data_IF_471358288004
#
_entry.id   IF_471358288004
#
_cell.length_a   1.000
_cell.length_b   1.000
_cell.length_c   1.000
_cell.angle_alpha   90.00
_cell.angle_beta   90.00
_cell.angle_gamma   90.00
#
_symmetry.space_group_name_H-M   'P 1'
#
loop_
_entity.id
_entity.type
_entity.pdbx_description
1 polymer ?
#
# COMPACT_ATOMS: atom_id res chain seq x y z
N UNK A 1 -3.63 12.36 -48.66
CA UNK A 1 -4.34 11.65 -48.03
C UNK A 1 -4.12 11.37 -46.20
N UNK A 2 -2.54 11.83 -46.43
CA UNK A 2 -1.87 11.53 -45.11
C UNK A 2 -1.56 12.84 -44.17
N UNK A 3 -2.65 13.50 -44.00
CA UNK A 3 -2.65 15.03 -43.38
C UNK A 3 -3.95 15.23 -42.76
N UNK A 4 -4.98 14.26 -42.99
CA UNK A 4 -6.31 14.38 -42.44
C UNK A 4 -6.41 13.41 -41.38
N UNK A 5 -5.55 12.49 -41.04
CA UNK A 5 -5.62 11.33 -40.24
C UNK A 5 -4.96 11.73 -38.63
N UNK A 6 -3.66 13.15 -39.13
CA UNK A 6 -2.57 12.87 -37.66
C UNK A 6 -3.99 14.23 -36.90
N UNK A 7 -5.10 14.86 -37.46
CA UNK A 7 -5.70 16.26 -36.74
C UNK A 7 -6.64 15.59 -35.99
N UNK A 8 -7.30 14.11 -36.85
CA UNK A 8 -8.04 12.90 -35.80
C UNK A 8 -7.67 12.77 -34.15
N UNK A 9 -6.68 12.30 -34.28
CA UNK A 9 -5.86 11.71 -33.20
C UNK A 9 -5.24 12.69 -31.96
N UNK A 10 -5.09 14.08 -32.62
CA UNK A 10 -5.12 15.38 -31.29
C UNK A 10 -6.83 15.54 -30.83
N UNK A 11 -7.54 15.47 -32.16
CA UNK A 11 -8.83 15.88 -31.44
C UNK A 11 -9.80 15.11 -30.55
N UNK A 12 -8.99 13.68 -30.56
CA UNK A 12 -9.64 12.54 -29.46
C UNK A 12 -8.70 12.82 -28.44
N UNK A 13 -7.89 12.97 -28.40
CA UNK A 13 -7.25 13.41 -27.05
C UNK A 13 -7.75 14.75 -26.11
N UNK A 14 -8.04 15.12 -26.89
CA UNK A 14 -8.80 17.11 -26.45
C UNK A 14 -10.17 16.63 -25.25
N UNK A 15 -10.84 15.63 -25.92
CA UNK A 15 -12.21 15.13 -25.62
C UNK A 15 -12.53 14.50 -24.70
N UNK A 16 -11.36 13.71 -24.02
CA UNK A 16 -11.00 12.81 -22.96
C UNK A 16 -10.90 13.36 -22.04
N UNK A 17 -10.02 14.28 -22.09
CA UNK A 17 -9.70 15.45 -20.89
C UNK A 17 -11.01 16.35 -20.21
N UNK A 18 -12.36 16.21 -20.94
CA UNK A 18 -13.54 17.53 -20.21
C UNK A 18 -14.64 16.68 -19.53
N UNK A 19 -14.53 14.91 -19.47
CA UNK A 19 -15.26 14.42 -18.78
C UNK A 19 -14.78 14.40 -17.56
N UNK A 20 -15.17 14.66 -16.29
CA UNK A 20 -15.02 14.33 -14.91
C UNK A 20 -13.96 13.95 -13.72
N UNK A 21 -13.22 15.31 -14.02
CA UNK A 21 -12.69 15.62 -12.79
C UNK A 21 -13.59 15.82 -11.22
N UNK A 22 -13.68 14.65 -10.81
CA UNK A 22 -14.17 15.27 -9.44
C UNK A 22 -13.07 15.62 -8.74
N UNK A 23 -13.57 16.97 -8.42
CA UNK A 23 -12.87 17.57 -7.53
C UNK A 23 -12.68 16.83 -6.15
N UNK A 24 -11.61 16.09 -5.97
CA UNK A 24 -11.11 15.41 -4.82
C UNK A 24 -10.59 16.63 -3.91
N UNK A 25 -10.98 16.69 -2.68
CA UNK A 25 -10.36 17.68 -1.68
C UNK A 25 -9.52 17.87 -1.82
N UNK A 26 -8.69 18.57 -1.75
CA UNK A 26 -6.66 18.79 -1.81
C UNK A 26 -6.18 18.29 -0.18
N UNK A 27 -6.14 17.20 -0.66
CA UNK A 27 -4.96 16.27 0.68
C UNK A 27 -4.62 17.55 1.36
N UNK A 28 -4.74 17.48 2.80
CA UNK A 28 -4.61 18.60 3.97
C UNK A 28 -2.80 18.94 3.54
N UNK A 29 -2.54 19.86 3.10
CA UNK A 29 -1.44 20.73 2.65
C UNK A 29 -0.81 20.82 3.91
N UNK A 30 -0.01 20.10 4.41
CA UNK A 30 1.21 20.02 5.31
C UNK A 30 1.84 21.36 5.00
N UNK A 31 2.10 22.03 5.37
CA UNK A 31 2.63 23.51 5.22
C UNK A 31 3.97 23.06 5.22
N UNK A 32 4.85 22.81 4.39
CA UNK A 32 6.00 22.22 4.21
C UNK A 32 6.95 23.92 4.43
N UNK A 33 7.23 24.51 5.36
CA UNK A 33 8.25 25.71 5.36
C UNK A 33 9.41 25.42 5.18
N UNK A 34 10.27 26.01 3.70
CA UNK A 34 11.01 25.01 2.70
C UNK A 34 11.64 26.27 3.32
N UNK A 35 12.82 25.90 4.62
CA UNK A 35 13.80 26.89 4.99
C UNK A 35 14.47 27.20 4.41
N UNK A 36 14.67 28.98 3.77
CA UNK A 36 15.29 29.67 2.89
C UNK A 36 16.92 29.34 3.20
N UNK A 37 17.58 28.84 2.29
CA UNK A 37 19.19 28.15 2.26
C UNK A 37 19.69 29.43 3.03
N UNK A 38 20.25 29.39 3.91
CA UNK A 38 21.02 30.85 4.22
C UNK A 38 22.73 30.52 3.79
N UNK A 39 22.81 31.69 2.99
CA UNK A 39 24.23 32.30 2.23
C UNK A 39 25.68 32.10 3.52
N UNK A 40 26.10 30.91 3.73
CA UNK A 40 27.08 31.13 4.62
C UNK A 40 28.53 30.25 3.75
N UNK A 41 29.05 31.72 3.41
CA UNK A 41 30.25 31.16 3.05
C UNK A 41 32.25 31.69 3.50
N UNK A 42 31.42 32.64 4.90
CA UNK A 42 32.69 32.97 5.82
C UNK A 42 32.64 33.19 7.29
N UNK A 43 32.09 31.96 8.33
CA UNK A 43 32.75 32.12 9.16
C UNK A 43 32.52 30.55 10.27
N UNK A 44 32.77 29.58 9.17
CA UNK A 44 32.42 27.96 9.65
C UNK A 44 33.43 27.54 11.27
N UNK A 45 34.20 28.50 11.22
CA UNK A 45 34.99 27.69 12.14
C UNK A 45 34.55 27.81 13.45
N UNK A 46 33.74 29.02 13.97
CA UNK A 46 33.35 29.24 15.24
C UNK A 46 31.77 28.49 15.72
N UNK A 47 31.12 28.26 14.63
CA UNK A 47 29.70 27.45 14.87
C UNK A 47 30.22 25.88 15.17
N UNK A 48 31.29 25.72 14.57
CA UNK A 48 31.46 24.13 14.77
C UNK A 48 31.58 23.64 16.74
N UNK A 49 32.10 24.86 17.41
CA UNK A 49 32.21 24.74 19.04
C UNK A 49 31.08 24.36 19.77
N UNK A 50 29.99 24.96 19.08
CA UNK A 50 28.35 25.50 19.87
C UNK A 50 27.74 23.68 20.25
N UNK A 51 28.80 22.96 21.14
CA UNK A 51 28.01 21.77 21.28
C UNK A 51 26.14 21.73 21.33
N UNK A 52 25.58 23.00 21.99
CA UNK A 52 24.14 23.46 22.72
C UNK A 52 23.17 23.51 21.07
N UNK A 53 24.28 23.71 19.99
CA UNK A 53 22.89 23.79 18.48
C UNK A 53 23.42 22.57 17.88
N UNK A 54 24.44 21.66 18.16
CA UNK A 54 24.64 19.95 17.62
C UNK A 54 22.82 19.46 18.16
N UNK A 55 22.96 19.37 19.58
CA UNK A 55 22.29 18.72 20.53
C UNK A 55 20.97 18.96 20.37
N UNK A 56 20.50 20.24 19.83
CA UNK A 56 19.29 20.95 19.21
C UNK A 56 18.83 20.49 18.28
N UNK A 57 19.57 20.24 16.87
CA UNK A 57 19.46 19.56 15.81
C UNK A 57 19.40 18.39 16.03
N UNK A 58 19.91 17.37 16.67
CA UNK A 58 19.65 16.25 17.20
C UNK A 58 18.16 15.75 17.57
N UNK A 59 18.14 16.45 18.59
CA UNK A 59 16.55 16.40 19.43
C UNK A 59 15.57 16.81 17.95
N UNK A 60 15.66 17.46 17.25
CA UNK A 60 14.59 17.88 16.61
C UNK A 60 14.64 17.09 15.19
N UNK A 61 15.52 16.60 14.82
CA UNK A 61 15.57 15.39 13.81
C UNK A 61 15.07 14.19 15.02
N UNK A 62 15.46 13.70 15.77
CA UNK A 62 14.32 12.56 16.68
C UNK A 62 13.43 12.66 16.31
N UNK A 63 12.95 13.72 16.86
CA UNK A 63 11.16 14.61 16.66
C UNK A 63 10.82 14.42 15.98
N UNK A 64 11.46 14.70 14.46
CA UNK A 64 10.61 14.55 13.29
C UNK A 64 10.61 13.44 12.82
N UNK A 65 11.47 12.82 12.70
CA UNK A 65 11.75 11.21 13.04
C UNK A 65 10.48 10.26 13.66
N UNK A 66 10.34 10.64 14.94
CA UNK A 66 9.58 10.12 15.65
C UNK A 66 7.78 10.32 14.81
N UNK A 67 7.45 11.52 14.60
CA UNK A 67 6.41 12.32 14.07
C UNK A 67 6.17 11.05 12.44
N UNK A 68 7.21 11.25 12.15
CA UNK A 68 6.94 10.91 10.52
C UNK A 68 6.49 9.62 10.19
N UNK A 69 7.76 9.09 11.46
CA UNK A 69 7.13 7.41 12.18
C UNK A 69 5.56 7.17 12.36
N UNK A 70 5.29 7.70 13.02
CA UNK A 70 3.93 7.89 13.44
C UNK A 70 2.65 7.74 12.62
N UNK A 71 2.82 8.77 12.05
CA UNK A 71 2.21 8.96 10.38
C UNK A 71 2.20 8.02 9.55
N UNK A 72 3.51 7.53 9.27
CA UNK A 72 3.33 6.35 8.42
C UNK A 72 2.76 5.15 8.80
N UNK A 73 3.22 4.89 9.80
CA UNK A 73 1.77 3.85 10.82
C UNK A 73 0.31 4.29 11.00
N UNK A 74 -0.10 5.34 10.76
CA UNK A 74 -1.35 6.03 10.51
C UNK A 74 -1.73 5.65 9.19
N UNK A 75 -0.92 5.60 8.77
CA UNK A 75 -1.25 5.54 6.42
C UNK A 75 -1.59 4.01 6.34
N UNK A 76 -0.48 3.34 6.83
CA UNK A 76 -0.61 1.62 6.92
C UNK A 76 -2.09 1.21 7.36
N UNK A 77 -2.04 1.78 8.57
CA UNK A 77 -3.86 1.33 8.95
C UNK A 77 -4.61 1.81 8.24
N UNK A 78 -4.88 2.89 7.87
CA UNK A 78 -5.70 3.08 6.49
C UNK A 78 -5.88 2.94 5.22
N UNK A 79 -4.38 2.63 4.83
CA UNK A 79 -4.33 1.43 3.55
C UNK A 79 -4.49 0.17 3.70
N UNK A 80 -4.10 -0.09 4.74
CA UNK A 80 -5.20 -1.97 5.34
C UNK A 80 -7.06 -1.61 5.05
N UNK A 81 -7.53 -0.75 5.56
CA UNK A 81 -8.55 -0.78 5.66
C UNK A 81 -9.36 -0.34 4.73
N UNK A 82 -8.80 0.95 3.48
CA UNK A 82 -9.36 1.05 2.12
C UNK A 82 -9.25 -0.13 1.22
N UNK A 83 -8.11 -0.82 1.34
CA UNK A 83 -8.08 -2.36 0.58
C UNK A 83 -8.61 -2.95 1.14
N UNK A 84 -9.24 -3.38 2.21
CA UNK A 84 -10.40 -4.65 2.60
C UNK A 84 -11.74 -3.91 2.47
N UNK A 85 -11.96 -2.50 2.06
CA UNK A 85 -13.06 -2.18 1.55
C UNK A 85 -13.29 -2.39 0.05
N UNK A 86 -12.26 -2.16 -0.46
CA UNK A 86 -12.05 -2.34 -1.85
C UNK A 86 -12.64 -3.69 -2.32
N UNK A 87 -11.73 -5.07 -1.51
CA UNK A 87 -11.76 -6.52 -1.58
C UNK A 87 -13.70 -6.35 -1.53
N UNK A 88 -13.94 -6.06 -0.02
CA UNK A 88 -15.38 -6.25 -0.21
C UNK A 88 -16.21 -5.85 -0.58
N UNK A 89 -15.94 -4.40 -1.70
CA UNK A 89 -16.78 -3.90 -3.05
C UNK A 89 -16.76 -5.15 -4.09
N UNK A 90 -15.42 -5.77 -4.47
CA UNK A 90 -15.15 -5.95 -5.89
C UNK A 90 -15.62 -7.42 -5.37
N UNK A 91 -15.73 -7.92 -3.97
CA UNK A 91 -16.75 -9.03 -4.22
C UNK A 91 -18.37 -9.22 -3.94
N UNK A 92 -18.76 -7.91 -3.77
CA UNK A 92 -19.85 -7.66 -3.88
C UNK A 92 -20.58 -7.64 -5.18
N UNK A 93 -19.76 -6.73 -5.80
CA UNK A 93 -20.25 -6.63 -7.89
C UNK A 93 -19.94 -7.94 -8.14
N UNK A 94 -18.85 -9.09 -7.68
CA UNK A 94 -18.57 -10.18 -8.65
C UNK A 94 -20.16 -11.48 -8.10
N UNK A 95 -20.49 -11.11 -6.59
CA UNK A 95 -22.06 -11.51 -6.51
C UNK A 95 -23.26 -11.19 -6.73
N UNK A 96 -22.88 -9.59 -6.84
CA UNK A 96 -23.61 -9.01 -8.06
C UNK A 96 -24.14 -9.89 -9.31
N UNK A 97 -23.29 -9.48 -9.80
CA UNK A 97 -23.20 -10.21 -11.39
C UNK A 97 -23.18 -11.90 -11.80
N UNK A 98 -23.32 -12.63 -10.86
CA UNK A 98 -23.21 -13.45 -10.37
C UNK A 98 -25.41 -14.55 -10.17
N UNK A 99 -25.21 -13.16 -9.38
CA UNK A 99 -26.53 -13.50 -9.12
C UNK A 99 -27.39 -14.09 -10.89
N UNK A 100 -28.07 -14.87 -11.14
CA UNK A 100 -28.87 -15.91 -11.81
C UNK A 100 -30.25 -14.51 -11.97
N UNK A 101 -30.74 -13.75 -10.91
CA UNK A 101 -31.93 -13.53 -10.56
C UNK A 101 -32.28 -12.11 -11.36
N UNK A 102 -31.11 -12.06 -12.26
CA UNK A 102 -31.48 -10.96 -13.35
C UNK A 102 -32.18 -11.42 -14.47
N UNK A 103 -32.10 -12.91 -14.90
CA UNK A 103 -33.36 -13.09 -15.73
C UNK A 103 -34.37 -14.03 -15.00
N UNK A 104 -35.53 -12.82 -15.42
CA UNK A 104 -36.90 -13.21 -14.81
C UNK A 104 -37.20 -14.66 -15.73
N UNK A 105 -37.75 -15.48 -14.69
CA UNK A 105 -38.33 -16.48 -15.95
C UNK A 105 -38.87 -16.36 -16.82
N UNK A 106 -38.49 -16.59 -18.10
CA UNK A 106 -39.61 -15.52 -19.41
C UNK A 106 -41.39 -16.05 -19.28
N UNK A 107 -41.93 -15.46 -18.87
CA UNK A 107 -42.96 -15.54 -18.18
C UNK A 107 -43.69 -16.38 -19.55
N UNK A 108 -44.00 -17.45 -19.20
CA UNK A 108 -44.16 -18.79 -20.28
C UNK A 108 -45.39 -18.21 -20.41
N UNK A 109 -45.95 -17.69 -22.11
CA UNK A 109 -47.18 -17.09 -22.63
C UNK A 109 -48.34 -17.95 -22.26
N UNK A 110 -48.61 -17.28 -21.45
CA UNK A 110 -50.29 -17.59 -20.97
C UNK A 110 -51.26 -17.45 -22.04
N UNK A 111 -50.64 -16.48 -22.86
CA UNK A 111 -51.33 -16.24 -24.38
C UNK A 111 -51.27 -17.49 -25.17
N UNK A 112 -50.42 -18.34 -25.65
CA UNK A 112 -50.69 -19.26 -26.42
C UNK A 112 -51.85 -20.20 -26.00
N UNK A 113 -52.07 -20.39 -24.89
CA UNK A 113 -52.94 -21.31 -24.49
C UNK A 113 -54.31 -20.59 -24.91
N UNK A 114 -54.81 -19.40 -24.09
CA UNK A 114 -55.47 -18.55 -24.87
C UNK A 114 -56.31 -18.32 -25.87
N UNK A 115 -55.01 -18.03 -27.00
CA UNK A 115 -54.89 -17.89 -28.35
C UNK A 115 -55.60 -19.00 -28.95
N UNK A 116 -54.74 -20.00 -28.47
CA UNK A 116 -55.30 -21.55 -29.23
C UNK A 116 -56.73 -22.19 -28.56
N UNK A 117 -57.42 -21.13 -27.83
CA UNK A 117 -58.54 -21.51 -27.70
C UNK A 117 -59.85 -20.68 -28.40
N UNK A 118 -58.85 -19.16 -28.63
CA UNK A 118 -59.85 -18.45 -29.28
C UNK A 118 -59.68 -18.92 -30.81
N UNK A 119 -59.14 -19.19 -31.33
CA UNK A 119 -58.98 -20.31 -32.79
C UNK A 119 -60.47 -21.04 -32.31
N UNK A 120 -59.69 -22.03 -31.54
CA UNK A 120 -60.90 -22.84 -31.74
C UNK A 120 -62.24 -22.86 -31.45
N UNK A 121 -62.56 -22.25 -30.83
CA UNK A 121 -63.77 -21.19 -30.71
C UNK A 121 -64.43 -20.65 -31.34
N UNK A 122 -63.91 -20.44 -32.69
CA UNK A 122 -63.90 -19.01 -34.04
C UNK A 122 -63.71 -20.29 -35.13
N UNK A 123 -63.31 -21.33 -34.65
CA UNK A 123 -63.04 -22.79 -36.01
C UNK A 123 -64.52 -23.25 -35.69
N UNK A 124 -65.49 -23.14 -34.48
CA UNK A 124 -66.28 -23.92 -34.24
C UNK A 124 -67.81 -23.41 -34.50
N UNK A 125 -67.60 -22.39 -34.62
CA UNK A 125 -68.65 -21.02 -35.04
C UNK A 125 -68.96 -21.21 -36.49
N UNK A 126 -67.71 -21.40 -37.30
CA UNK A 126 -67.44 -21.24 -38.78
C UNK A 126 -67.93 -22.72 -39.35
N UNK A 127 -67.58 -23.57 -38.40
CA UNK A 127 -67.97 -25.21 -38.64
C UNK A 127 -69.77 -24.81 -38.16
N UNK A 128 -70.57 -24.17 -36.83
CA UNK A 128 -71.79 -24.63 -36.79
C UNK A 128 -72.74 -23.62 -38.14
N UNK A 129 -71.97 -22.61 -38.67
CA UNK A 129 -72.60 -21.85 -39.70
C UNK A 129 -72.87 -22.41 -40.76
N UNK A 130 -71.72 -23.56 -41.40
CA UNK A 130 -71.60 -23.99 -42.85
C UNK A 130 -72.92 -25.50 -42.20
N UNK A 131 -72.67 -25.89 -41.31
CA UNK A 131 -73.68 -26.90 -41.11
C UNK A 131 -75.21 -26.15 -41.21
N UNK A 132 -75.67 -25.15 -40.64
CA UNK A 132 -76.57 -24.75 -40.88
C UNK A 132 -77.22 -24.62 -42.20
N UNK A 133 -76.23 -23.26 -42.95
CA UNK A 133 -76.05 -23.08 -44.37
C UNK A 133 -76.53 -24.27 -44.74
N UNK A 134 -76.22 -25.92 -44.88
CA UNK A 134 -75.93 -27.50 -45.70
C UNK A 134 -77.46 -27.38 -45.24
N UNK A 135 -77.98 -27.67 -43.68
CA UNK A 135 -79.50 -27.90 -43.60
C UNK A 135 -80.56 -27.34 -44.26
N UNK A 136 -80.60 -26.09 -44.20
CA UNK A 136 -81.47 -25.17 -44.73
C UNK A 136 -81.54 -24.82 -46.31
N UNK A 137 -80.15 -25.32 -47.12
CA UNK A 137 -80.22 -25.36 -48.22
C UNK A 137 -80.89 -26.86 -48.55
N UNK A 138 -80.96 -27.97 -47.78
CA UNK A 138 -81.61 -28.91 -48.04
C UNK A 138 -82.96 -28.91 -47.55
N UNK A 139 -83.42 -28.08 -47.07
CA UNK A 139 -85.00 -27.78 -46.70
C UNK A 139 -85.32 -27.03 -47.84
N UNK A 140 -84.95 -25.80 -48.45
CA UNK A 140 -85.29 -25.46 -49.84
C UNK A 140 -84.95 -26.04 -50.87
N UNK A 141 -84.36 -26.74 -51.17
CA UNK A 141 -84.55 -28.20 -52.27
C UNK A 141 -85.86 -28.93 -52.01
N UNK A 142 -86.10 -29.55 -50.73
CA UNK A 142 -87.14 -30.20 -50.47
C UNK A 142 -88.03 -29.60 -50.95
N UNK A 143 -88.49 -28.18 -50.25
CA UNK A 143 -89.74 -27.52 -51.15
C UNK A 143 -90.20 -27.29 -52.19
N UNK A 144 -88.42 -27.02 -53.08
CA UNK A 144 -88.21 -26.77 -54.28
C UNK A 144 -88.72 -28.13 -55.29
N UNK A 145 -88.56 -29.41 -54.81
CA UNK A 145 -88.81 -30.50 -55.21
C UNK A 145 -90.40 -31.05 -55.22
N UNK A 146 -90.80 -30.47 -53.85
CA UNK A 146 -92.48 -30.73 -53.48
C UNK A 146 -93.11 -29.33 -55.09
N UNK A 147 -92.74 -28.46 -55.03
CA UNK A 147 -93.33 -27.54 -55.86
C UNK A 147 -93.51 -27.93 -57.31
N UNK A 148 -92.30 -29.00 -58.36
CA UNK A 148 -92.07 -29.28 -58.79
C UNK A 148 -92.68 -30.14 -59.50
N UNK A 149 -93.66 -31.14 -58.13
CA UNK A 149 -94.38 -32.59 -58.37
C UNK A 149 -95.49 -32.18 -58.53
N UNK A 150 -95.96 -32.94 -59.87
CA UNK A 150 -97.61 -32.98 -59.88
C UNK A 150 -98.18 -33.74 -59.05
N UNK A 151 -99.20 -33.05 -58.14
CA UNK A 151 -99.99 -33.59 -56.93
C UNK A 151 -101.32 -33.74 -57.32
N UNK A 152 -102.01 -34.70 -57.38
CA UNK A 152 -103.64 -35.00 -57.67
C UNK A 152 -104.35 -33.86 -56.11
N UNK A 153 -103.93 -33.85 -55.09
CA UNK A 153 -104.00 -32.93 -54.35
C UNK A 153 -103.38 -31.52 -53.34
N UNK A 154 -103.66 -30.33 -54.14
CA UNK A 154 -103.24 -29.25 -54.04
C UNK A 154 -102.84 -28.83 -52.35
N UNK A 155 -103.68 -29.24 -51.50
CA UNK A 155 -103.60 -28.76 -49.99
C UNK A 155 -102.99 -29.52 -49.28
N UNK A 156 -102.34 -30.81 -49.70
CA UNK A 156 -101.67 -31.67 -49.16
C UNK A 156 -100.10 -30.94 -49.25
N UNK A 157 -99.90 -31.13 -50.92
CA UNK A 157 -99.08 -30.27 -51.06
C UNK A 157 -98.37 -28.93 -50.17
N UNK A 158 -99.40 -28.06 -50.07
CA UNK A 158 -99.49 -26.70 -49.23
C UNK A 158 -99.52 -26.82 -47.88
N UNK A 159 -99.88 -27.74 -47.76
CA UNK A 159 -99.24 -27.99 -46.16
C UNK A 159 -97.72 -28.89 -45.67
N UNK A 160 -97.76 -29.59 -46.21
CA UNK A 160 -96.21 -30.19 -46.09
C UNK A 160 -94.90 -28.93 -46.59
N UNK A 161 -95.61 -28.15 -47.98
CA UNK A 161 -94.29 -26.95 -47.74
C UNK A 161 -94.41 -25.88 -46.58
N UNK A 162 -96.12 -25.93 -46.25
CA UNK A 162 -95.60 -24.78 -44.81
C UNK A 162 -95.12 -25.61 -43.66
N UNK A 163 -95.86 -26.98 -43.49
CA UNK A 163 -94.66 -27.64 -42.61
C UNK A 163 -92.61 -27.71 -43.20
N UNK A 164 -92.31 -27.81 -43.69
CA UNK A 164 -91.06 -27.13 -44.26
C UNK A 164 -90.45 -26.32 -43.93
N UNK A 165 -91.59 -24.96 -44.38
CA UNK A 165 -91.15 -24.01 -43.74
C UNK A 165 -90.76 -23.46 -42.05
N UNK A 166 -91.63 -24.10 -41.37
CA UNK A 166 -92.04 -23.83 -39.93
C UNK A 166 -90.73 -24.53 -39.72
N UNK A 167 -89.85 -25.79 -40.31
CA UNK A 167 -89.32 -26.48 -39.81
C UNK A 167 -87.21 -25.78 -39.95
N UNK A 168 -87.55 -24.90 -41.57
CA UNK A 168 -86.50 -23.75 -41.36
C UNK A 168 -86.60 -22.82 -40.60
N UNK A 169 -87.73 -22.49 -40.17
CA UNK A 169 -87.79 -21.12 -38.92
C UNK A 169 -87.60 -21.85 -37.60
N UNK A 170 -87.76 -22.86 -37.44
CA UNK A 170 -87.15 -24.32 -36.20
C UNK A 170 -85.40 -23.72 -36.04
N UNK A 171 -85.16 -24.13 -37.49
CA UNK A 171 -83.31 -24.38 -37.79
C UNK A 171 -83.20 -23.11 -37.52
N UNK A 172 -83.36 -21.83 -38.17
CA UNK A 172 -82.76 -20.33 -37.69
C UNK A 172 -82.86 -19.90 -36.32
N UNK A 173 -83.89 -20.31 -35.74
CA UNK A 173 -83.99 -19.85 -34.45
C UNK A 173 -82.93 -20.72 -33.61
N UNK A 174 -82.61 -22.26 -33.81
CA UNK A 174 -82.39 -23.32 -33.05
C UNK A 174 -80.80 -22.77 -33.43
N UNK A 175 -80.55 -21.96 -34.61
CA UNK A 175 -79.22 -21.36 -35.15
C UNK A 175 -78.86 -20.12 -34.42
N UNK A 176 -79.72 -19.59 -34.38
CA UNK A 176 -79.48 -18.35 -33.23
C UNK A 176 -78.91 -18.56 -31.86
N UNK A 177 -79.38 -19.30 -31.26
CA UNK A 177 -79.82 -19.54 -30.10
C UNK A 177 -77.92 -20.47 -29.82
N UNK A 178 -77.60 -21.14 -30.76
CA UNK A 178 -76.40 -21.75 -31.22
C UNK A 178 -75.02 -20.88 -31.18
N UNK A 179 -75.38 -20.24 -31.94
CA UNK A 179 -74.29 -18.57 -32.49
C UNK A 179 -74.34 -18.34 -31.55
N UNK A 180 -75.32 -17.46 -30.76
CA UNK A 180 -75.46 -16.89 -29.23
C UNK A 180 -74.53 -16.92 -28.61
N UNK A 181 -74.10 -18.45 -27.83
CA UNK A 181 -73.66 -18.91 -27.25
C UNK A 181 -71.95 -18.89 -27.45
N UNK A 182 -71.65 -19.29 -28.64
CA UNK A 182 -70.60 -19.21 -29.17
C UNK A 182 -69.71 -17.60 -29.24
N UNK A 183 -70.39 -16.79 -29.73
CA UNK A 183 -70.28 -15.45 -29.94
C UNK A 183 -69.92 -14.87 -28.54
N UNK A 184 -71.04 -14.91 -27.28
CA UNK A 184 -70.64 -15.08 -25.70
C UNK A 184 -69.29 -15.70 -24.90
N UNK A 185 -68.74 -16.96 -25.37
CA UNK A 185 -67.22 -17.74 -24.98
C UNK A 185 -66.15 -16.38 -26.15
N UNK A 186 -66.80 -16.63 -27.49
CA UNK A 186 -65.56 -15.75 -28.20
C UNK A 186 -65.36 -14.53 -27.14
N UNK A 187 -66.20 -13.89 -27.38
CA UNK A 187 -66.25 -12.18 -26.02
C UNK A 187 -65.47 -12.77 -25.27
N UNK A 188 -65.61 -13.44 -24.48
CA UNK A 188 -64.84 -13.69 -22.75
C UNK A 188 -63.62 -14.23 -23.51
N UNK A 189 -63.08 -14.89 -24.07
CA UNK A 189 -61.85 -15.52 -24.05
C UNK A 189 -60.98 -14.01 -24.92
N UNK A 190 -61.80 -13.29 -25.97
CA UNK A 190 -60.95 -12.10 -25.92
C UNK A 190 -61.02 -11.50 -25.03
N UNK A 191 -61.93 -11.29 -24.40
CA UNK A 191 -61.49 -10.21 -22.58
C UNK A 191 -60.87 -10.83 -21.94
N UNK A 192 -60.38 -12.08 -21.90
CA UNK A 192 -59.36 -12.40 -20.88
C UNK A 192 -58.17 -12.57 -21.42
N UNK A 193 -58.28 -12.43 -22.96
CA UNK A 193 -56.90 -12.37 -23.58
C UNK A 193 -56.57 -11.06 -23.22
N UNK A 194 -56.94 -9.87 -23.22
CA UNK A 194 -56.55 -8.79 -23.46
C UNK A 194 -56.51 -8.42 -21.93
N UNK A 195 -56.65 -8.93 -20.57
CA UNK A 195 -56.23 -9.00 -19.21
C UNK A 195 -55.11 -9.70 -19.39
N UNK A 196 -54.81 -10.88 -19.59
CA UNK A 196 -53.17 -11.45 -20.05
C UNK A 196 -52.38 -10.53 -20.64
N UNK A 197 -53.10 -9.64 -21.63
CA UNK A 197 -51.74 -8.97 -22.20
C UNK A 197 -51.81 -7.42 -21.21
N UNK A 198 -52.72 -7.30 -20.58
CA UNK A 198 -52.51 -6.42 -19.86
C UNK A 198 -51.33 -6.61 -18.61
N UNK A 199 -51.70 -8.01 -18.15
CA UNK A 199 -51.46 -8.11 -17.63
C UNK A 199 -49.44 -8.62 -17.78
N UNK A 200 -49.12 -9.42 -19.27
CA UNK A 200 -47.95 -9.25 -19.36
C UNK A 200 -47.23 -7.85 -19.30
N UNK A 201 -47.68 -7.26 -19.94
CA UNK A 201 -47.49 -5.69 -20.20
C UNK A 201 -47.18 -4.99 -18.84
N UNK A 202 -47.45 -5.05 -17.78
CA UNK A 202 -47.35 -5.11 -16.33
C UNK A 202 -45.88 -5.28 -16.22
N UNK A 203 -45.85 -6.56 -15.96
CA UNK A 203 -44.69 -7.70 -15.49
C UNK A 203 -43.32 -7.15 -16.29
N UNK A 204 -43.17 -6.95 -17.93
CA UNK A 204 -42.46 -6.67 -18.91
C UNK A 204 -42.22 -5.26 -18.28
N UNK A 205 -42.94 -4.17 -18.01
CA UNK A 205 -42.26 -3.44 -17.26
C UNK A 205 -41.85 -3.11 -15.96
N UNK A 206 -42.29 -3.91 -15.15
CA UNK A 206 -41.80 -4.14 -13.87
C UNK A 206 -40.40 -4.63 -14.19
N UNK A 207 -40.00 -5.37 -15.00
CA UNK A 207 -38.69 -6.35 -15.34
C UNK A 207 -37.83 -5.10 -15.65
N UNK A 208 -38.25 -4.57 -16.85
CA UNK A 208 -37.48 -3.40 -16.95
C UNK A 208 -37.26 -2.28 -16.43
N UNK A 209 -38.28 -2.14 -15.04
CA UNK A 209 -37.50 -0.75 -14.11
C UNK A 209 -36.65 -1.68 -12.90
N UNK A 210 -37.00 -3.12 -13.08
CA UNK A 210 -36.06 -3.36 -11.89
C UNK A 210 -34.15 -3.62 -12.91
N UNK A 211 -34.33 -3.54 -13.92
CA UNK A 211 -33.28 -3.74 -15.16
C UNK A 211 -32.17 -2.75 -14.59
N UNK A 212 -33.20 -1.49 -14.63
CA UNK A 212 -32.70 -0.02 -14.24
C UNK A 212 -32.05 0.11 -13.21
N UNK A 213 -32.89 -0.67 -11.98
CA UNK A 213 -32.78 0.11 -10.55
C UNK A 213 -31.17 -0.77 -9.95
N UNK A 214 -30.86 -2.01 -11.29
CA UNK A 214 -29.76 -2.96 -10.94
C UNK A 214 -28.69 -2.10 -12.19
N UNK A 215 -28.93 -1.52 -13.01
CA UNK A 215 -27.95 -1.21 -13.67
C UNK A 215 -27.33 0.02 -12.57
N UNK A 216 -28.26 0.78 -11.79
CA UNK A 216 -28.29 2.26 -11.54
C UNK A 216 -27.15 1.55 -10.06
N UNK A 217 -27.38 0.38 -9.51
CA UNK A 217 -26.61 0.21 -8.19
C UNK A 217 -25.58 -0.56 -8.54
N UNK A 218 -25.28 -1.02 -9.94
CA UNK A 218 -24.05 -1.85 -10.37
C UNK A 218 -23.07 -0.90 -10.48
N UNK A 219 -23.33 0.78 -11.53
CA UNK A 219 -22.79 1.54 -11.84
C UNK A 219 -22.06 2.21 -10.36
N UNK A 220 -23.53 2.58 -9.42
CA UNK A 220 -22.78 3.29 -8.42
C UNK A 220 -21.52 2.17 -7.47
N UNK A 221 -22.03 1.05 -7.08
CA UNK A 221 -20.98 0.12 -6.88
C UNK A 221 -19.72 0.46 -7.59
N UNK A 222 -19.36 -0.05 -9.17
CA UNK A 222 -18.28 0.61 -9.60
C UNK A 222 -17.66 1.33 -9.54
N UNK A 223 -18.29 3.09 -9.25
CA UNK A 223 -18.17 4.36 -9.21
C UNK A 223 -17.44 3.95 -7.41
N UNK A 224 -17.58 3.65 -6.71
CA UNK A 224 -17.12 3.26 -5.55
C UNK A 224 -16.21 2.76 -5.25
N UNK A 225 -15.84 1.67 -5.59
CA UNK A 225 -14.64 0.77 -5.97
C UNK A 225 -13.44 1.17 -6.75
N UNK A 226 -13.84 2.41 -7.82
CA UNK A 226 -12.83 3.14 -8.50
C UNK A 226 -12.36 4.10 -7.58
N UNK A 227 -13.31 4.77 -6.90
CA UNK A 227 -13.16 5.76 -5.58
C UNK A 227 -11.64 5.38 -4.79
N UNK A 228 -12.09 3.93 -4.14
CA UNK A 228 -11.62 3.57 -3.13
C UNK A 228 -10.27 2.81 -3.66
N UNK A 229 -9.43 2.69 -4.70
CA UNK A 229 -9.07 1.82 -5.50
C UNK A 229 -7.79 3.36 -5.68
N UNK A 230 -8.39 4.55 -5.59
CA UNK A 230 -7.15 5.60 -6.04
C UNK A 230 -7.06 6.31 -4.57
N UNK A 231 -7.87 6.33 -3.83
CA UNK A 231 -7.55 6.42 -2.54
C UNK A 231 -6.30 5.12 -2.35
N UNK A 232 -6.11 4.00 -2.47
CA UNK A 232 -5.79 3.33 -1.93
C UNK A 232 -3.97 3.52 -2.88
N UNK A 233 -4.12 4.27 -3.62
CA UNK A 233 -3.44 4.33 -4.74
C UNK A 233 -2.39 5.15 -4.32
N UNK A 234 -3.35 6.69 -3.64
CA UNK A 234 -2.50 8.04 -2.99
C UNK A 234 -1.99 7.62 -1.51
N UNK A 235 -2.53 6.63 -1.15
CA UNK A 235 -1.74 6.05 0.27
C UNK A 235 -0.33 5.54 0.41
N UNK A 236 -0.53 4.59 -0.84
CA UNK A 236 0.74 3.98 -1.40
C UNK A 236 2.02 5.13 -1.33
N UNK A 237 1.47 6.15 -1.99
CA UNK A 237 2.14 7.21 -2.52
C UNK A 237 2.79 8.04 -1.86
N UNK A 238 2.22 8.56 -0.64
CA UNK A 238 2.58 9.02 0.54
C UNK A 238 3.02 8.38 1.87
N UNK A 239 3.02 7.26 1.61
CA UNK A 239 3.69 6.29 2.82
C UNK A 239 4.96 6.34 1.77
N UNK A 240 5.16 5.92 0.68
CA UNK A 240 6.02 5.88 0.20
C UNK A 240 6.92 7.18 0.06
N UNK A 241 6.40 8.37 0.16
CA UNK A 241 7.06 9.66 0.40
C UNK A 241 7.29 10.09 1.38
N UNK A 242 6.81 9.38 2.40
CA UNK A 242 7.44 9.35 4.23
C UNK A 242 8.60 8.70 4.02
N UNK A 243 8.47 7.26 4.05
CA UNK A 243 9.51 6.68 3.90
C UNK A 243 10.71 7.55 3.33
N UNK A 244 10.91 7.27 2.46
CA UNK A 244 11.99 8.54 1.62
C UNK A 244 12.64 9.48 2.63
N UNK A 245 11.39 10.29 3.03
CA UNK A 245 11.46 11.44 4.18
C UNK A 245 12.66 10.96 4.87
N UNK A 246 12.27 9.44 5.64
CA UNK A 246 12.63 8.64 6.83
C UNK A 246 13.91 8.68 6.99
N UNK A 247 14.58 8.15 5.58
CA UNK A 247 16.23 7.90 4.81
C UNK A 247 16.88 8.90 5.12
N UNK A 248 16.33 10.14 4.44
CA UNK A 248 17.00 11.56 4.52
C UNK A 248 17.27 11.60 5.86
N UNK A 249 15.94 11.92 7.29
CA UNK A 249 16.46 12.54 8.49
C UNK A 249 17.51 11.09 9.25
N UNK A 250 17.09 9.65 8.74
CA UNK A 250 18.44 9.03 9.37
C UNK A 250 19.68 9.44 8.58
N UNK A 251 19.86 9.17 7.49
CA UNK A 251 20.91 10.13 7.02
C UNK A 251 21.85 11.02 7.91
N UNK A 252 20.94 12.27 7.76
CA UNK A 252 21.62 13.18 8.23
C UNK A 252 21.97 12.88 10.12
N UNK A 253 20.75 11.90 11.15
CA UNK A 253 21.28 11.95 12.14
C UNK A 253 22.85 11.06 12.41
N UNK A 254 23.03 10.49 10.91
CA UNK A 254 24.17 9.27 11.27
C UNK A 254 25.54 10.43 10.77
N UNK A 255 25.24 11.21 10.00
CA UNK A 255 26.58 12.24 9.92
C UNK A 255 26.44 13.69 11.32
N UNK A 256 25.55 13.70 11.84
CA UNK A 256 25.73 14.32 13.13
C UNK A 256 26.50 13.18 14.15
N UNK A 257 25.99 11.97 13.79
CA UNK A 257 26.59 11.40 14.92
C UNK A 257 28.49 10.71 14.94
N UNK A 258 28.59 10.82 13.30
CA UNK A 258 29.84 10.19 12.84
C UNK A 258 30.83 11.64 13.63
N UNK A 259 31.12 11.59 15.00
CA UNK A 259 32.00 12.12 15.57
C UNK A 259 33.37 11.88 14.97
N UNK A 260 33.76 10.92 14.07
CA UNK A 260 35.42 10.66 13.65
C UNK A 260 36.06 11.92 12.85
N UNK A 261 34.55 12.61 12.56
CA UNK A 261 35.61 13.87 11.68
C UNK A 261 36.35 14.60 12.97
N UNK A 262 35.39 15.07 13.80
CA UNK A 262 35.62 16.28 14.93
C UNK A 262 36.95 15.46 15.50
N UNK A 263 37.41 13.51 16.05
CA UNK A 263 38.28 13.46 16.30
C UNK A 263 39.36 14.00 15.40
N UNK A 264 39.10 13.46 14.20
CA UNK A 264 40.56 13.49 13.25
C UNK A 264 41.08 15.06 12.79
N UNK A 265 39.68 15.97 13.11
CA UNK A 265 40.44 17.60 13.29
C UNK A 265 41.42 17.91 14.10
N UNK A 266 40.85 17.23 15.16
CA UNK A 266 41.61 17.82 16.96
C UNK A 266 42.68 16.58 16.69
N UNK A 267 43.20 15.41 16.27
CA UNK A 267 44.31 14.91 16.14
C UNK A 267 45.07 15.94 15.43
N UNK A 268 44.52 16.05 14.11
CA UNK A 268 45.70 16.60 12.98
C UNK A 268 45.45 18.16 13.93
N UNK A 269 45.16 18.97 14.80
CA UNK A 269 45.23 20.30 15.04
C UNK A 269 46.52 19.71 16.08
N UNK A 270 45.90 18.76 17.13
CA UNK A 270 47.11 18.64 18.12
C UNK A 270 48.71 18.05 17.60
N UNK A 271 48.65 17.45 16.71
CA UNK A 271 49.76 16.88 16.43
C UNK A 271 50.59 17.94 15.47
N UNK A 272 49.52 18.32 14.66
CA UNK A 272 50.27 20.10 13.85
C UNK A 272 51.38 21.16 14.36
N UNK A 273 50.16 21.17 16.18
CA UNK A 273 50.91 22.18 17.15
C UNK A 273 52.24 21.47 17.73
N UNK A 274 51.73 20.46 18.04
CA UNK A 274 53.07 19.42 18.75
C UNK A 274 54.24 19.35 17.76
N UNK A 275 54.11 19.52 15.93
CA UNK A 275 55.38 18.96 16.05
C UNK A 275 56.19 20.89 15.56
N UNK A 276 55.25 21.64 15.50
CA UNK A 276 55.40 22.79 15.50
C UNK A 276 56.28 23.60 16.71
N UNK A 277 56.05 22.72 18.27
CA UNK A 277 56.27 22.85 19.39
C UNK A 277 58.01 21.87 19.03
N UNK A 278 58.20 21.30 18.84
CA UNK A 278 59.52 20.21 18.69
C UNK A 278 60.28 21.15 17.87
N UNK A 279 59.76 21.37 16.73
CA UNK A 279 60.58 22.08 15.47
C UNK A 279 61.09 23.58 16.14
N UNK A 280 60.15 24.37 17.02
CA UNK A 280 61.09 25.28 17.78
C UNK A 280 61.71 24.68 18.70
N UNK A 281 61.96 23.88 19.54
CA UNK A 281 63.41 23.40 20.31
C UNK A 281 63.97 22.94 19.53
N UNK A 282 63.88 22.38 18.05
CA UNK A 282 65.25 22.04 17.73
C UNK A 282 65.72 22.79 17.38
N UNK A 283 65.08 23.74 16.72
CA UNK A 283 65.94 25.30 15.89
C UNK A 283 66.57 26.13 17.36
N UNK A 284 65.69 26.26 18.20
CA UNK A 284 66.43 26.93 19.72
C UNK A 284 68.07 25.89 20.14
N UNK A 285 67.51 24.95 20.26
CA UNK A 285 68.85 24.39 20.18
C UNK A 285 70.03 24.49 19.33
N UNK A 286 69.85 24.48 18.24
CA UNK A 286 70.72 25.37 16.87
C UNK A 286 71.44 26.23 17.27
N UNK A 287 70.40 27.24 17.37
CA UNK A 287 70.66 29.01 17.71
C UNK A 287 71.80 29.02 18.57
N UNK A 288 71.09 27.93 20.00
CA UNK A 288 72.27 28.12 21.20
C UNK A 288 73.33 27.67 20.74
N UNK A 289 73.59 26.20 20.19
CA UNK A 289 74.74 25.79 19.85
C UNK A 289 75.95 26.65 18.78
N UNK A 290 75.27 26.99 18.08
CA UNK A 290 76.00 28.29 16.89
C UNK A 290 76.25 29.33 17.29
N UNK A 291 75.95 29.63 18.89
CA UNK A 291 76.29 30.94 19.69
C UNK A 291 77.47 30.59 20.73
N UNK A 292 77.92 29.17 21.08
CA UNK A 292 78.84 29.17 21.94
C UNK A 292 79.63 28.06 21.44
N UNK A 293 80.86 27.61 21.21
CA UNK A 293 81.68 27.21 20.43
C UNK A 293 82.28 25.77 21.68
N UNK A 294 82.19 26.51 22.50
CA UNK A 294 82.54 26.12 24.31
C UNK A 294 81.49 24.95 24.92
N UNK A 295 79.96 25.57 24.73
CA UNK A 295 78.98 24.72 24.68
C UNK A 295 78.88 23.46 23.59
N UNK A 296 79.38 23.62 22.53
CA UNK A 296 79.46 22.23 21.91
C UNK A 296 81.03 21.56 21.88
N UNK A 297 81.80 22.17 21.90
CA UNK A 297 82.70 21.11 22.83
C UNK A 297 82.78 20.46 23.73
N UNK A 298 81.67 20.98 24.86
CA UNK A 298 81.62 20.19 26.16
C UNK A 298 80.62 19.30 26.47
N UNK A 299 79.79 19.23 25.19
CA UNK A 299 78.50 18.38 25.07
C UNK A 299 78.99 17.41 23.95
N UNK A 300 79.82 17.33 22.82
CA UNK A 300 80.30 16.81 21.42
C UNK A 300 81.66 16.14 22.58
N UNK A 301 82.22 16.01 23.02
CA UNK A 301 83.65 15.81 23.65
C UNK A 301 83.56 14.62 24.90
N UNK A 302 82.53 14.82 25.28
CA UNK A 302 82.00 13.59 26.44
C UNK A 302 80.70 12.42 26.02
N UNK A 303 80.87 11.27 26.33
CA UNK A 303 79.97 10.60 26.17
C UNK A 303 78.49 10.85 26.73
N UNK A 304 78.08 11.87 27.29
CA UNK A 304 77.54 12.57 27.85
C UNK A 304 76.67 13.33 26.46
N UNK A 305 77.00 13.11 25.62
CA UNK A 305 76.21 14.29 24.24
C UNK A 305 75.83 13.66 23.65
N UNK A 306 76.00 12.22 23.49
CA UNK A 306 75.67 11.17 22.85
C UNK A 306 74.08 10.34 24.05
N UNK A 307 74.69 10.43 24.63
CA UNK A 307 73.24 10.21 26.26
C UNK A 307 72.52 10.98 26.17
N UNK A 308 72.76 12.63 25.68
CA UNK A 308 71.55 13.42 25.51
C UNK A 308 70.65 13.12 24.93
N UNK A 309 71.56 13.00 23.19
CA UNK A 309 70.71 13.03 22.19
C UNK A 309 70.11 11.73 22.07
N UNK A 310 69.95 10.59 22.87
CA UNK A 310 69.64 9.13 22.75
C UNK A 310 68.30 9.40 23.79
N UNK A 311 68.62 10.12 25.08
CA UNK A 311 66.88 10.43 25.69
C UNK A 311 66.10 11.06 25.06
N UNK A 312 67.02 12.64 24.44
CA UNK A 312 65.97 13.14 23.98
C UNK A 312 65.16 12.75 22.85
N UNK A 313 65.76 11.53 21.93
CA UNK A 313 64.93 11.13 21.08
C UNK A 313 63.94 10.07 21.63
N UNK A 314 64.40 9.17 23.02
CA UNK A 314 63.30 8.20 23.08
C UNK A 314 62.26 9.37 23.54
N UNK A 315 62.16 10.15 24.23
CA UNK A 315 61.50 10.94 25.07
C UNK A 315 60.53 11.71 23.58
N UNK A 316 60.77 12.01 22.37
CA UNK A 316 60.37 12.43 21.47
C UNK A 316 59.29 11.33 20.49
N UNK A 317 59.84 10.06 20.35
CA UNK A 317 59.51 8.84 19.84
C UNK A 317 58.17 8.57 20.79
N UNK A 318 58.30 8.58 22.59
CA UNK A 318 56.74 8.09 23.58
C UNK A 318 56.38 9.60 23.33
N UNK A 319 56.60 10.87 23.40
CA UNK A 319 55.15 11.75 22.71
C UNK A 319 54.42 11.39 21.86
N UNK A 320 55.71 11.16 20.65
CA UNK A 320 54.83 11.03 19.22
C UNK A 320 54.00 9.62 19.36
N UNK A 321 54.35 8.77 19.62
CA UNK A 321 53.37 7.23 20.01
C UNK A 321 52.42 7.60 20.43
N UNK A 322 52.75 8.42 21.86
CA UNK A 322 51.32 8.99 22.50
C UNK A 322 50.54 9.71 22.15
N UNK A 323 50.67 10.86 21.27
CA UNK A 323 49.43 11.09 20.44
C UNK A 323 49.15 10.58 19.35
N UNK A 324 49.92 9.50 18.74
CA UNK A 324 49.10 8.64 17.74
C UNK A 324 48.30 7.82 18.33
N UNK A 325 47.94 7.59 19.79
CA UNK A 325 47.10 6.97 20.45
C UNK A 325 47.82 5.42 20.05
N UNK A 326 48.94 5.29 20.06
CA UNK A 326 49.53 3.30 19.80
C UNK A 326 49.79 3.00 20.70
N UNK A 327 50.14 3.68 21.92
CA UNK A 327 50.79 3.55 23.35
C UNK A 327 49.00 4.04 24.23
N UNK A 328 48.57 2.98 24.55
CA UNK A 328 47.21 3.33 25.39
C UNK A 328 47.83 3.33 27.02
N UNK A 329 47.19 3.83 27.97
CA UNK A 329 47.66 4.60 29.26
C UNK A 329 48.41 3.96 29.99
N UNK A 330 48.70 2.43 29.69
CA UNK A 330 49.21 1.55 30.39
C UNK A 330 50.69 1.07 30.50
N UNK A 331 50.88 0.92 28.85
CA UNK A 331 52.13 0.95 28.27
C UNK A 331 52.70 2.70 27.89
N UNK A 332 52.36 3.43 27.79
CA UNK A 332 53.27 4.80 28.38
C UNK A 332 53.36 4.96 29.70
N UNK A 333 52.82 4.45 30.50
CA UNK A 333 52.90 4.80 31.99
C UNK A 333 54.09 3.67 32.48
N UNK A 334 54.52 2.39 31.68
CA UNK A 334 55.61 1.29 32.28
C UNK A 334 56.66 1.92 31.06
N UNK A 335 56.78 2.56 30.22
CA UNK A 335 57.38 2.96 28.98
C UNK A 335 58.14 3.94 30.16
N UNK A 336 57.51 5.17 30.57
CA UNK A 336 57.82 5.85 31.13
C UNK A 336 58.67 5.64 32.77
N UNK A 337 58.00 4.67 33.59
CA UNK A 337 58.90 4.04 34.49
C UNK A 337 59.99 3.27 34.10
N UNK A 338 59.96 2.37 32.68
CA UNK A 338 61.24 2.00 32.41
C UNK A 338 62.77 3.04 32.21
N UNK A 339 62.48 3.91 31.33
CA UNK A 339 62.75 5.35 31.42
C UNK A 339 63.18 5.71 32.53
N UNK A 340 62.72 6.18 33.16
CA UNK A 340 63.04 6.83 35.17
C UNK A 340 64.10 5.83 35.56
N UNK A 341 63.06 4.40 35.40
CA UNK A 341 63.96 3.62 36.34
C UNK A 341 65.91 3.44 35.74
N UNK A 342 65.84 3.35 34.51
CA UNK A 342 67.13 3.47 33.65
C UNK A 342 68.11 4.48 33.86
N UNK A 343 67.47 5.81 33.87
CA UNK A 343 68.22 7.14 34.08
C UNK A 343 69.05 7.24 35.45
N UNK A 344 67.65 6.87 36.46
CA UNK A 344 68.43 6.55 37.81
C UNK A 344 68.96 5.33 38.15
N UNK A 345 69.23 4.45 37.49
CA UNK A 345 70.01 3.16 37.81
C UNK A 345 71.75 3.29 37.55
N UNK A 346 71.69 4.65 36.38
CA UNK A 346 73.06 4.91 35.81
C UNK A 346 73.60 5.82 36.76
N UNK A 347 73.28 6.85 37.15
CA UNK A 347 73.45 8.01 37.84
C UNK A 347 73.96 7.46 39.04
N UNK A 348 73.49 6.66 39.69
CA UNK A 348 73.84 5.75 40.99
C UNK A 348 75.84 5.05 40.97
N UNK A 349 75.69 4.39 39.92
CA UNK A 349 77.13 4.09 39.59
C UNK A 349 78.18 4.74 39.28
N UNK A 350 78.20 6.11 39.63
CA UNK A 350 79.60 6.95 39.49
C UNK A 350 79.45 7.80 40.58
N UNK A 351 79.04 6.94 41.70
CA UNK A 351 79.52 7.43 42.95
C UNK A 351 80.75 6.39 43.51
N UNK A 352 82.02 6.94 43.66
CA UNK A 352 83.35 6.59 44.12
C UNK A 352 82.52 5.51 45.19
N UNK A 353 82.92 4.42 44.62
CA UNK A 353 83.03 2.95 45.41
C UNK A 353 84.04 2.99 46.23
N UNK A 354 83.84 4.17 47.11
CA UNK A 354 84.72 3.90 48.75
C UNK A 354 85.51 2.75 49.26
N UNK A 355 86.24 1.58 49.25
CA UNK A 355 86.47 0.59 49.39
C UNK A 355 86.65 0.29 50.88
N UNK A 356 85.72 0.73 51.66
CA UNK A 356 85.87 -0.35 53.62
C UNK A 356 84.59 -0.40 53.85
N UNK A 357 83.83 -1.43 53.44
CA UNK A 357 82.93 -2.36 54.64
C UNK A 357 83.28 -3.24 54.52
N UNK A 358 83.20 -3.92 56.04
CA UNK A 358 83.55 -5.07 56.61
C UNK A 358 82.50 -6.45 56.09
N UNK A 359 82.75 -7.26 56.25
CA UNK A 359 81.60 -8.10 55.93
C UNK A 359 81.07 -8.51 57.30
N UNK A 360 79.51 -8.29 57.25
CA UNK A 360 78.54 -8.67 58.04
C UNK A 360 77.93 -9.91 57.19
N UNK A 361 78.08 -11.07 58.23
CA UNK A 361 78.00 -11.94 58.02
C UNK A 361 76.18 -12.82 58.00
N UNK A 362 76.10 -13.40 57.70
CA UNK A 362 74.48 -13.95 57.06
C UNK A 362 73.56 -14.14 58.37
N UNK A 363 72.43 -14.01 58.21
CA UNK A 363 71.15 -14.83 58.88
C UNK A 363 70.10 -15.03 57.90
N UNK A 364 69.56 -15.82 57.70
CA UNK A 364 68.83 -15.72 56.54
C UNK A 364 67.14 -16.19 57.26
N UNK A 365 66.10 -15.42 56.95
CA UNK A 365 64.67 -15.38 57.26
C UNK A 365 63.73 -16.22 56.17
N UNK A 366 63.50 -16.48 57.07
CA UNK A 366 62.17 -17.70 56.21
C UNK A 366 61.04 -17.03 55.52
N UNK A 367 60.94 -18.23 54.82
CA UNK A 367 59.84 -18.62 53.93
C UNK A 367 58.72 -18.26 54.45
N UNK A 368 57.64 -17.55 53.83
CA UNK A 368 56.39 -16.72 54.36
C UNK A 368 55.42 -16.79 52.96
N UNK A 369 54.45 -17.51 52.50
CA UNK A 369 53.19 -17.70 52.59
C UNK A 369 52.55 -16.98 51.20
N UNK A 370 52.54 -17.26 49.87
CA UNK A 370 51.58 -17.53 49.02
C UNK A 370 50.39 -17.17 49.38
N UNK A 371 49.73 -15.69 48.79
CA UNK A 371 48.37 -16.50 48.88
C UNK A 371 47.71 -16.59 47.42
N UNK A 372 47.86 -17.74 47.25
CA UNK A 372 46.88 -18.24 46.02
C UNK A 372 45.20 -18.02 46.40
N UNK A 373 44.79 -17.19 45.47
CA UNK A 373 43.46 -16.70 45.96
C UNK A 373 42.91 -16.00 44.68
N UNK A 374 42.50 -17.57 43.75
CA UNK A 374 41.43 -17.53 42.11
C UNK A 374 40.22 -16.80 43.43
N UNK A 375 39.68 -15.63 41.86
CA UNK A 375 37.88 -15.50 42.63
C UNK A 375 37.48 -15.43 41.14
N UNK A 376 37.33 -16.82 40.32
CA UNK A 376 35.96 -17.01 39.81
C UNK A 376 34.92 -15.52 39.42
N UNK A 377 35.17 -15.22 38.13
CA UNK A 377 34.23 -14.38 37.59
C UNK A 377 32.94 -14.82 37.12
N UNK A 378 31.66 -14.53 37.18
CA UNK A 378 30.65 -15.07 37.02
C UNK A 378 30.25 -15.31 35.66
N UNK A 379 29.93 -16.82 35.38
CA UNK A 379 29.44 -16.81 34.00
C UNK A 379 27.48 -16.30 33.95
N UNK A 380 27.32 -15.25 33.02
CA UNK A 380 26.25 -14.89 32.73
C UNK A 380 25.08 -15.81 32.28
N UNK A 381 23.66 -16.24 33.28
CA UNK A 381 22.98 -17.33 32.71
C UNK A 381 22.35 -16.66 31.35
N UNK A 382 22.21 -17.99 30.52
CA UNK A 382 21.28 -17.74 29.31
C UNK A 382 20.13 -17.29 29.85
N UNK A 383 19.41 -16.85 28.34
CA UNK A 383 18.35 -16.19 28.73
C UNK A 383 17.11 -17.18 28.43
N UNK A 384 16.48 -17.23 29.31
CA UNK A 384 14.70 -18.35 29.09
C UNK A 384 13.85 -17.88 28.78
N UNK A 385 13.95 -18.72 27.14
CA UNK A 385 12.97 -19.03 26.28
C UNK A 385 11.72 -19.72 26.97
N UNK A 386 10.34 -18.50 27.24
CA UNK A 386 9.55 -18.91 27.36
C UNK A 386 8.79 -18.98 25.80
N UNK A 387 8.76 -19.72 24.98
CA UNK A 387 7.78 -19.98 24.05
C UNK A 387 6.54 -20.21 25.02
N UNK A 388 5.79 -19.82 25.32
CA UNK A 388 4.11 -20.32 24.96
C UNK A 388 3.31 -20.12 24.24
N UNK A 389 2.69 -20.88 23.17
CA UNK A 389 2.13 -20.89 21.84
C UNK A 389 0.74 -20.88 22.54
N UNK A 390 -0.39 -20.89 21.36
CA UNK A 390 -1.81 -21.53 21.48
C UNK A 390 -3.06 -20.63 21.29
N UNK A 391 -3.69 -20.29 20.77
CA UNK A 391 -5.23 -20.31 20.89
C UNK A 391 -5.65 -19.03 19.04
N UNK A 392 -6.02 -19.62 18.53
CA UNK A 392 -6.97 -20.48 18.03
C UNK A 392 -8.36 -20.75 18.37
N UNK A 393 -8.65 -19.74 17.75
CA UNK A 393 -10.46 -20.10 16.89
C UNK A 393 -10.65 -19.44 16.32
#
# INVERSE_FOLDING_TARGET
MSRVFILSVFLAIGYLSAMGVVIAEDPPQVPIEVGTHPDNSRFAFLDILDSDSRSKQFADLRTKRSDITRNIFRFEQNLREAQASAESLQKAIQEFKARPDYAFPPYTSISSTSKSELDRQTFEREQEINSFEAAIAQVDRDIAALQARPTPDPDETQAQIRDLENRKLRYADSNKIALAKIDFEIERVKKSIQENSEIQAQFDQQAAEREKESKISLEKLESELSAKTNEVASLKETISHSQSLLDVIDAEIVSLIDLSDADSQFKITISMTFAFLVLAIILGFFYIANSSSAIIESIFSNDSGIQFITLFSIVIAVILFGIIGVLEGKELSALLGGLSGYILGRGANNLPRDGNRPETKQRPPTIGNQPTTSETTPQPAPPAGTGTGIGGT
#
